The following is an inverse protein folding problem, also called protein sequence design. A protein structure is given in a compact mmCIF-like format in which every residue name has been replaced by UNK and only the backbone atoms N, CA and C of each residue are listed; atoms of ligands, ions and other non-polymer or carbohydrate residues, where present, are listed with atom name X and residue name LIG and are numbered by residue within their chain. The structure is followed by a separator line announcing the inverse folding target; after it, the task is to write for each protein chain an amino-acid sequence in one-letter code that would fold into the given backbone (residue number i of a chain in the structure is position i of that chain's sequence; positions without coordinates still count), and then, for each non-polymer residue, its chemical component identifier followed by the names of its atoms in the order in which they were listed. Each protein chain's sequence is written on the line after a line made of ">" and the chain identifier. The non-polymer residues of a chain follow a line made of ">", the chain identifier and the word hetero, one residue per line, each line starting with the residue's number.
data_IF_272431130757
#
_entry.id   IF_272431130757
#
_cell.length_a   1.000
_cell.length_b   1.000
_cell.length_c   1.000
_cell.angle_alpha   90.00
_cell.angle_beta   90.00
_cell.angle_gamma   90.00
#
_symmetry.space_group_name_H-M   'P 1'
#
loop_
_entity.id
_entity.type
_entity.pdbx_description
1 polymer ?
#
# COMPACT_ATOMS: atom_id res chain seq x y z
N UNK A 1 -0.64 -7.78 -26.21
CA UNK A 1 -0.10 -6.88 -25.60
C UNK A 1 -0.66 -6.81 -24.33
N UNK A 2 -2.37 -6.20 -25.23
CA UNK A 2 -3.44 -6.20 -23.72
C UNK A 2 -3.61 -7.89 -23.01
N UNK A 3 -3.58 -8.57 -23.55
CA UNK A 3 -3.64 -10.08 -23.07
C UNK A 3 -2.75 -10.32 -21.73
N UNK A 4 -1.37 -9.52 -21.84
CA UNK A 4 -0.69 -10.35 -21.60
C UNK A 4 -0.59 -9.45 -20.02
N UNK A 5 -0.65 -7.82 -20.20
CA UNK A 5 -0.90 -7.09 -19.00
C UNK A 5 -1.65 -7.06 -18.54
N UNK A 6 -3.16 -7.78 -18.94
CA UNK A 6 -4.15 -8.71 -18.24
C UNK A 6 -3.65 -9.31 -16.85
N UNK A 7 -2.96 -10.61 -17.68
CA UNK A 7 -2.02 -11.12 -16.96
C UNK A 7 -1.64 -11.57 -16.07
N UNK A 8 -0.55 -10.14 -16.17
CA UNK A 8 0.49 -9.18 -14.84
C UNK A 8 -0.41 -8.82 -13.92
N UNK A 9 -2.07 -8.33 -13.95
CA UNK A 9 -2.95 -7.53 -13.10
C UNK A 9 -3.44 -8.76 -12.47
N UNK A 10 -4.24 -9.37 -13.44
CA UNK A 10 -4.79 -10.74 -12.65
C UNK A 10 -4.04 -11.95 -11.47
N UNK A 11 -2.26 -11.91 -12.00
CA UNK A 11 -1.51 -12.32 -10.59
C UNK A 11 -1.31 -11.96 -9.68
N UNK A 12 -1.47 -10.41 -9.25
CA UNK A 12 -1.45 -9.23 -8.50
C UNK A 12 -2.84 -9.59 -7.54
N UNK A 13 -4.46 -9.40 -8.22
CA UNK A 13 -5.16 -9.67 -7.55
C UNK A 13 -4.99 -11.25 -6.60
N UNK A 14 -4.92 -12.46 -7.72
CA UNK A 14 -4.84 -13.11 -6.87
C UNK A 14 -4.39 -13.19 -5.62
N UNK A 15 -2.85 -13.01 -6.09
CA UNK A 15 -2.19 -13.01 -4.53
C UNK A 15 -2.98 -12.35 -3.49
N UNK A 16 -3.06 -11.05 -3.87
CA UNK A 16 -3.51 -9.86 -2.81
C UNK A 16 -4.66 -10.49 -2.32
N UNK A 17 -5.50 -10.92 -2.86
CA UNK A 17 -6.93 -10.97 -2.49
C UNK A 17 -8.03 -9.93 -2.94
N UNK A 18 -7.52 -9.13 -3.93
CA UNK A 18 -7.92 -7.87 -4.06
C UNK A 18 -8.70 -7.70 -5.42
N UNK A 19 -9.59 -6.27 -5.43
CA UNK A 19 -9.68 -6.38 -6.88
C UNK A 19 -8.91 -4.74 -7.24
N UNK A 20 -8.90 -4.82 -8.68
CA UNK A 20 -7.91 -3.14 -9.48
C UNK A 20 -8.82 -2.48 -8.79
N UNK A 21 -9.91 -2.05 -8.25
CA UNK A 21 -10.83 -0.61 -7.68
C UNK A 21 -10.78 -0.76 -6.40
N UNK A 22 -10.06 -1.62 -5.74
CA UNK A 22 -9.64 -1.41 -4.38
C UNK A 22 -8.46 -0.87 -3.87
N UNK A 23 -8.88 0.12 -2.54
CA UNK A 23 -7.74 0.59 -2.52
C UNK A 23 -6.46 -0.34 -1.93
N UNK A 24 -4.67 0.63 -2.50
CA UNK A 24 -3.50 -0.54 -2.73
C UNK A 24 -3.17 -0.93 -0.76
N UNK A 25 -4.08 0.16 0.12
CA UNK A 25 -3.24 0.05 1.04
C UNK A 25 -4.17 -1.36 2.01
N UNK A 26 -5.22 -1.66 0.97
CA UNK A 26 -5.30 -3.42 2.06
C UNK A 26 -4.86 -4.54 1.48
N UNK A 27 -3.84 -4.11 0.78
CA UNK A 27 -2.23 -5.13 0.80
C UNK A 27 -1.84 -5.79 2.27
N UNK A 28 -2.07 -4.49 3.07
CA UNK A 28 -1.51 -4.49 4.65
C UNK A 28 -2.15 -5.04 5.40
N UNK A 29 -1.31 -5.64 6.43
CA UNK A 29 -1.87 -6.91 7.74
C UNK A 29 -3.34 -5.46 8.20
N UNK A 30 -4.06 -5.96 8.95
CA UNK A 30 -4.85 -5.39 10.43
C UNK A 30 -5.49 -3.86 9.11
N UNK A 31 -5.85 -3.80 8.07
CA UNK A 31 -6.46 -3.01 7.34
C UNK A 31 -7.66 -3.31 6.74
N UNK A 32 -8.91 -2.54 7.21
CA UNK A 32 -10.21 -3.21 6.69
C UNK A 32 -11.09 -1.28 5.87
N UNK A 33 -11.93 -2.13 5.32
CA UNK A 33 -12.36 -0.30 4.46
C UNK A 33 -12.80 0.47 5.37
N UNK A 34 -13.28 0.98 6.99
CA UNK A 34 -13.15 1.45 7.75
C UNK A 34 -12.34 2.30 7.70
N UNK A 35 -11.14 1.68 7.99
CA UNK A 35 -9.41 2.38 8.13
C UNK A 35 -9.08 3.39 7.23
N UNK A 36 -9.62 3.19 5.82
CA UNK A 36 -8.97 3.72 4.56
C UNK A 36 -9.78 5.26 4.97
N UNK A 37 -10.29 5.70 5.53
CA UNK A 37 -11.13 7.01 6.08
C UNK A 37 -9.69 7.71 6.44
N UNK A 38 -9.06 7.20 7.10
CA UNK A 38 -8.22 8.03 8.22
C UNK A 38 -6.69 8.33 7.63
N UNK A 39 -6.68 7.51 6.34
CA UNK A 39 -5.57 7.77 4.62
C UNK A 39 -5.72 8.78 4.60
N UNK A 40 -7.29 9.16 4.05
CA UNK A 40 -7.57 9.72 3.01
C UNK A 40 -7.80 11.23 3.41
N UNK A 41 -7.63 11.33 4.75
CA UNK A 41 -8.07 12.82 5.17
C UNK A 41 -7.57 13.84 4.40
N UNK A 42 -8.34 15.11 4.93
CA UNK A 42 -7.82 16.52 3.94
C UNK A 42 -6.14 16.41 4.60
N UNK A 43 -5.95 16.09 5.70
CA UNK A 43 -4.59 16.04 6.33
C UNK A 43 -3.37 15.50 5.59
N UNK A 44 -3.67 14.26 5.35
CA UNK A 44 -2.29 13.23 4.53
C UNK A 44 -2.77 12.77 3.09
N UNK A 45 -3.99 12.39 2.51
CA UNK A 45 -4.22 12.11 1.69
C UNK A 45 -3.35 11.13 0.79
N UNK A 46 -2.92 9.85 1.96
CA UNK A 46 -2.71 8.71 1.55
C UNK A 46 -3.24 8.09 0.55
N UNK A 47 -2.61 7.65 -0.79
CA UNK A 47 -3.91 7.17 -1.51
C UNK A 47 -3.08 5.24 -2.10
N UNK A 48 -1.92 5.70 -1.91
CA UNK A 48 -0.59 5.11 -2.21
C UNK A 48 0.08 4.03 -1.21
N UNK A 49 0.54 3.28 -1.73
CA UNK A 49 1.86 2.32 -0.25
C UNK A 49 2.99 3.48 -0.09
N UNK A 50 3.27 4.06 -1.35
CA UNK A 50 4.16 4.76 -1.61
C UNK A 50 4.36 5.61 -0.90
N UNK A 51 2.64 6.30 -0.84
CA UNK A 51 2.36 7.61 -0.07
C UNK A 51 2.37 7.61 1.39
N UNK A 52 1.99 6.27 1.82
CA UNK A 52 2.62 5.93 2.88
C UNK A 52 3.42 6.02 3.87
N UNK A 53 4.61 5.26 3.01
CA UNK A 53 6.31 5.70 3.32
C UNK A 53 6.33 6.72 3.38
N UNK A 54 6.03 7.44 2.51
CA UNK A 54 6.83 8.92 2.26
C UNK A 54 6.48 10.00 3.86
N UNK A 55 5.41 9.37 4.74
CA UNK A 55 5.33 10.17 5.49
C UNK A 55 6.20 10.28 6.88
N UNK A 56 6.87 11.28 7.56
CA UNK A 56 6.99 11.20 9.27
C UNK A 56 6.65 10.37 9.42
N UNK A 57 7.31 9.92 10.52
CA UNK A 57 6.92 8.89 11.46
C UNK A 57 6.00 8.71 12.79
N UNK A 58 6.40 9.93 12.94
CA UNK A 58 5.05 10.62 13.44
C UNK A 58 4.03 10.96 13.07
N UNK A 59 3.48 11.35 11.69
CA UNK A 59 2.21 11.63 11.28
C UNK A 59 1.97 9.99 10.44
N UNK A 60 2.47 8.87 10.05
CA UNK A 60 2.94 7.40 9.97
C UNK A 60 1.68 7.22 11.29
N UNK A 61 2.60 6.96 12.72
CA UNK A 61 1.83 6.81 13.66
C UNK A 61 0.54 7.04 14.27
N UNK A 62 0.78 8.44 13.95
CA UNK A 62 -0.66 9.19 14.24
C UNK A 62 -1.83 8.85 13.19
N UNK A 63 -1.64 8.38 12.10
CA UNK A 63 -2.74 7.74 11.33
C UNK A 63 -3.20 6.30 11.51
N UNK A 64 -2.18 5.42 11.56
CA UNK A 64 -2.10 3.87 12.30
C UNK A 64 -2.33 3.76 13.42
N UNK A 65 -2.67 5.03 14.30
CA UNK A 65 -2.92 4.84 15.66
C UNK A 65 -3.91 3.40 16.22
N UNK A 66 -5.08 3.38 15.31
CA UNK A 66 -5.83 2.14 15.23
C UNK A 66 -5.46 0.70 15.47
N UNK A 67 -4.30 0.82 14.97
CA UNK A 67 -3.50 -0.19 15.38
C UNK A 67 -2.83 -0.32 16.87
N UNK A 68 -2.66 -1.52 17.63
CA UNK A 68 -1.56 -1.76 18.81
C UNK A 68 -0.36 -1.83 18.15
N UNK A 69 0.36 -1.95 19.16
CA UNK A 69 2.06 -1.96 18.92
C UNK A 69 2.67 -2.95 17.81
N UNK A 70 1.84 -4.00 18.36
CA UNK A 70 2.40 -5.72 17.89
C UNK A 70 2.10 -5.46 16.10
N UNK A 71 0.53 -5.15 16.01
CA UNK A 71 -0.20 -5.58 14.80
C UNK A 71 0.65 -3.93 13.82
N UNK A 72 0.99 -2.93 14.28
CA UNK A 72 1.33 -1.45 13.73
C UNK A 72 2.97 -2.18 13.26
N UNK A 73 3.81 -2.85 14.00
CA UNK A 73 5.16 -3.53 13.60
C UNK A 73 5.14 -4.78 12.58
N UNK A 74 4.12 -5.42 12.47
CA UNK A 74 3.41 -6.32 11.19
C UNK A 74 3.54 -5.58 10.11
N UNK A 75 2.66 -4.36 10.33
CA UNK A 75 2.19 -3.71 8.76
C UNK A 75 3.87 -3.23 8.43
N UNK A 76 4.48 -2.38 9.56
CA UNK A 76 5.64 -1.84 9.38
C UNK A 76 6.63 -2.86 8.21
N UNK A 77 6.79 -4.21 8.72
CA UNK A 77 7.29 -5.45 8.06
C UNK A 77 7.05 -5.73 6.99
N UNK A 78 5.94 -5.53 6.86
CA UNK A 78 5.10 -6.09 5.32
C UNK A 78 5.52 -4.81 4.45
N UNK A 79 4.74 -3.66 4.60
CA UNK A 79 5.48 -2.52 4.30
C UNK A 79 6.88 -2.31 3.66
N UNK A 80 7.59 -2.52 4.75
CA UNK A 80 9.15 -3.14 4.44
C UNK A 80 9.67 -3.53 3.09
N UNK A 81 9.09 -4.81 3.44
CA UNK A 81 8.89 -6.02 1.99
C UNK A 81 8.31 -5.68 0.72
N UNK A 82 7.60 -4.33 0.38
CA UNK A 82 6.85 -4.21 -1.08
C UNK A 82 8.27 -3.87 -1.71
N UNK A 83 8.59 -3.89 -3.07
CA UNK A 83 9.47 -4.08 -3.99
C UNK A 83 9.28 -2.36 -4.31
N UNK A 84 10.59 -2.08 -3.92
CA UNK A 84 11.07 -0.33 -4.21
C UNK A 84 12.12 -0.32 -5.11
N UNK A 85 11.79 -0.41 -6.81
CA UNK A 85 12.82 -1.15 -7.79
C UNK A 85 12.83 0.88 -8.66
N UNK A 86 13.61 1.28 -8.63
CA UNK A 86 14.18 2.19 -9.83
C UNK A 86 14.59 1.78 -11.12
N UNK A 87 14.29 2.51 -12.20
CA UNK A 87 14.67 1.65 -13.52
C UNK A 87 14.97 3.22 -14.60
N UNK A 88 15.83 3.00 -15.08
CA UNK A 88 16.37 3.92 -15.96
C UNK A 88 16.59 3.07 -17.42
N UNK A 89 16.37 3.32 -18.43
CA UNK A 89 16.30 2.91 -19.89
C UNK A 89 17.32 3.69 -21.20
N UNK A 90 18.17 3.31 -21.76
CA UNK A 90 18.97 4.04 -22.88
C UNK A 90 18.36 3.39 -23.92
N UNK A 91 17.76 4.45 -25.23
CA UNK A 91 17.25 3.95 -26.23
C UNK A 91 18.97 3.35 -27.10
N UNK A 92 18.92 2.64 -27.96
CA UNK A 92 20.23 2.31 -28.55
C UNK A 92 19.93 3.30 -29.39
#
# INVERSE_FOLDING_TARGET
>A
LTSIENCMKLSQMVVQGLQEAKSPLLQLPHFEEEHLRYCISKKYKVRTLQDLVSLKDSDRRNILRFLGEEKYDEVMAVLGSFPYINMETKLQ
#
